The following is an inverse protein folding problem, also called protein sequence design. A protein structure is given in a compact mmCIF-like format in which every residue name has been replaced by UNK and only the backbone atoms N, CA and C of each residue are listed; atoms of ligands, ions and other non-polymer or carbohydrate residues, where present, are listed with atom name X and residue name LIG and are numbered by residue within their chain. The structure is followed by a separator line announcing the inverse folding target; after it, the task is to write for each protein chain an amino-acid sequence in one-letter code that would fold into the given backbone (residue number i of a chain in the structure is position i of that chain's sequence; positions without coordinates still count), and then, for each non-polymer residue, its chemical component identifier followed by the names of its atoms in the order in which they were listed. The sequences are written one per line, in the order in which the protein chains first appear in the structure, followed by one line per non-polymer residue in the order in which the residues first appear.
data_IF_026963238439
#
_entry.id   IF_026963238439
#
_cell.length_a   1.000
_cell.length_b   1.000
_cell.length_c   1.000
_cell.angle_alpha   90.00
_cell.angle_beta   90.00
_cell.angle_gamma   90.00
#
_symmetry.space_group_name_H-M   'P 1'
#
loop_
_entity.id
_entity.type
_entity.pdbx_description
1 polymer ?
#
# COMPACT_ATOMS: atom_id res chain seq x y z
N UNK A 1 -17.66 -14.19 -0.56
CA UNK A 1 -15.81 -13.70 -0.86
C UNK A 1 -15.57 -13.83 1.06
N UNK A 2 -14.39 -14.20 1.55
CA UNK A 2 -13.72 -14.32 2.67
C UNK A 2 -12.81 -12.81 2.95
N UNK A 3 -13.35 -11.81 3.80
CA UNK A 3 -12.28 -11.09 3.88
C UNK A 3 -11.12 -11.40 5.24
N UNK A 4 -9.76 -10.99 4.84
CA UNK A 4 -9.17 -11.22 5.69
C UNK A 4 -8.43 -9.98 6.36
N UNK A 5 -8.00 -9.76 7.45
CA UNK A 5 -7.83 -8.12 8.35
C UNK A 5 -6.41 -8.60 8.73
N UNK A 6 -5.50 -7.72 8.72
CA UNK A 6 -4.07 -8.19 9.34
C UNK A 6 -3.53 -7.01 9.78
N UNK A 7 -2.39 -6.42 10.69
CA UNK A 7 -1.63 -5.79 10.53
C UNK A 7 -0.18 -6.33 11.07
N UNK A 8 -0.04 -7.78 10.64
CA UNK A 8 0.79 -8.47 10.97
C UNK A 8 1.25 -8.32 9.11
N UNK A 9 2.09 -7.45 9.26
CA UNK A 9 3.10 -7.86 7.31
C UNK A 9 4.40 -7.71 7.69
N UNK A 10 4.93 -7.73 8.80
CA UNK A 10 6.27 -8.14 8.86
C UNK A 10 7.09 -8.95 9.91
N UNK A 11 7.58 -9.62 9.97
CA UNK A 11 8.84 -9.75 8.71
C UNK A 11 8.51 -10.19 7.47
N UNK A 12 8.45 -10.10 6.08
CA UNK A 12 8.40 -10.86 5.19
C UNK A 12 9.20 -12.31 5.08
N UNK A 13 8.00 -13.25 5.01
CA UNK A 13 7.77 -14.77 5.12
C UNK A 13 7.25 -15.06 6.36
N UNK A 14 6.89 -14.44 7.27
CA UNK A 14 6.44 -15.14 8.66
C UNK A 14 5.18 -14.41 9.26
N UNK A 15 4.71 -13.06 8.33
CA UNK A 15 3.77 -12.22 8.76
C UNK A 15 2.35 -13.39 8.57
N UNK A 16 1.61 -12.62 9.07
CA UNK A 16 -0.01 -13.46 8.89
C UNK A 16 -0.02 -12.66 7.39
N UNK A 17 -0.07 -11.75 6.86
CA UNK A 17 -0.18 -11.18 5.59
C UNK A 17 0.61 -12.27 4.62
N UNK A 18 2.00 -12.89 5.38
CA UNK A 18 2.99 -13.83 4.15
C UNK A 18 1.54 -15.02 4.20
N UNK A 19 0.97 -15.55 4.96
CA UNK A 19 0.23 -16.56 5.43
C UNK A 19 -0.55 -16.83 4.07
N UNK A 20 -1.63 -15.71 4.10
CA UNK A 20 -3.11 -15.80 3.12
C UNK A 20 -2.06 -14.93 1.62
N UNK A 21 -1.62 -14.64 1.90
CA UNK A 21 -0.67 -14.11 0.31
C UNK A 21 -0.85 -15.19 -0.41
N UNK A 22 -0.65 -16.37 -0.70
CA UNK A 22 -0.61 -17.09 -1.43
C UNK A 22 -2.30 -17.22 -2.21
N UNK A 23 -3.15 -17.33 -1.60
CA UNK A 23 -4.56 -17.75 -1.54
C UNK A 23 -4.98 -16.43 -1.96
N UNK A 24 -4.43 -15.49 -1.55
CA UNK A 24 -5.20 -14.15 -2.04
C UNK A 24 -5.54 -13.82 -3.76
N UNK A 25 -6.79 -13.43 -3.91
CA UNK A 25 -7.02 -13.17 -5.30
C UNK A 25 -6.74 -11.21 -5.48
N UNK A 26 -7.43 -10.50 -4.32
CA UNK A 26 -7.09 -9.07 -4.26
C UNK A 26 -5.97 -8.60 -2.69
N UNK A 27 -5.23 -8.26 -2.65
CA UNK A 27 -4.74 -7.26 -1.66
C UNK A 27 -5.30 -5.69 -1.68
N UNK A 28 -5.54 -5.03 -0.66
CA UNK A 28 -5.70 -4.28 -0.10
C UNK A 28 -4.59 -3.27 0.55
N UNK A 29 -3.96 -2.37 0.75
CA UNK A 29 -3.14 -1.96 1.37
C UNK A 29 -3.37 -0.06 1.98
N UNK A 30 -2.21 0.70 2.16
CA UNK A 30 -2.08 2.04 2.84
C UNK A 30 -1.24 2.68 2.75
N UNK A 31 -0.77 3.63 1.91
CA UNK A 31 0.70 4.39 2.10
C UNK A 31 1.51 4.71 3.13
N UNK A 32 0.46 4.70 4.13
CA UNK A 32 0.85 5.17 5.69
C UNK A 32 1.11 4.01 6.51
N UNK A 33 0.64 2.50 6.25
CA UNK A 33 0.79 1.53 6.78
C UNK A 33 0.85 0.68 5.54
N UNK A 34 2.08 0.34 4.56
CA UNK A 34 2.19 -0.38 3.29
C UNK A 34 2.60 -2.10 4.07
N UNK A 35 1.72 -2.78 3.49
CA UNK A 35 1.91 -4.37 2.85
C UNK A 35 3.20 -4.39 1.49
N UNK A 36 4.02 -4.37 1.55
CA UNK A 36 5.31 -4.32 1.00
C UNK A 36 4.82 -5.80 -0.40
N UNK A 37 4.54 -5.25 -1.25
CA UNK A 37 4.58 -6.38 -2.59
C UNK A 37 5.63 -6.66 -3.21
N UNK A 38 7.00 -6.92 -2.78
CA UNK A 38 8.22 -7.17 -3.45
C UNK A 38 7.80 -7.90 -4.47
N UNK A 39 8.86 -8.79 -5.40
CA UNK A 39 9.14 -9.64 -6.06
C UNK A 39 8.58 -10.99 -5.93
N UNK A 40 9.59 -11.16 -4.49
CA UNK A 40 9.47 -12.13 -3.58
C UNK A 40 8.07 -12.71 -3.07
N UNK A 41 7.31 -11.78 -2.68
CA UNK A 41 5.86 -12.28 -2.27
C UNK A 41 5.11 -12.14 -3.09
N UNK A 42 5.21 -11.31 -3.96
CA UNK A 42 4.72 -11.71 -6.28
C UNK A 42 4.66 -13.23 -6.14
N UNK A 43 5.93 -13.74 -5.85
CA UNK A 43 6.20 -15.11 -6.75
C UNK A 43 5.65 -15.81 -6.06
N UNK A 44 5.38 -15.72 -4.67
CA UNK A 44 4.47 -16.91 -3.98
C UNK A 44 2.85 -16.70 -3.99
N UNK A 45 2.94 -15.15 -4.66
CA UNK A 45 0.84 -15.00 -4.44
C UNK A 45 0.16 -15.55 -5.96
N UNK A 46 0.09 -16.77 -5.94
CA UNK A 46 0.18 -17.44 -7.28
C UNK A 46 -1.93 -16.95 -7.79
N UNK A 47 -2.54 -16.54 -6.89
CA UNK A 47 -3.80 -16.16 -7.46
C UNK A 47 -4.21 -14.62 -7.57
N UNK A 48 -3.17 -14.20 -7.48
CA UNK A 48 -3.09 -12.40 -6.91
C UNK A 48 -3.71 -11.92 -8.73
N UNK A 49 -4.67 -11.17 -8.31
CA UNK A 49 -4.96 -10.62 -9.84
C UNK A 49 -5.22 -9.03 -9.93
N UNK A 50 -5.06 -8.53 -8.17
CA UNK A 50 -5.70 -7.08 -8.04
C UNK A 50 -5.11 -6.77 -6.87
N UNK A 51 -4.09 -5.24 -6.85
CA UNK A 51 -3.56 -4.80 -5.63
C UNK A 51 -4.04 -3.66 -5.79
N UNK A 52 -4.82 -3.34 -4.53
CA UNK A 52 -5.20 -2.06 -4.50
C UNK A 52 -4.49 -1.03 -3.20
N UNK A 53 -3.95 0.18 -3.75
CA UNK A 53 -4.08 1.28 -2.59
C UNK A 53 -5.09 1.82 -2.39
N UNK A 54 -5.43 1.85 -0.85
CA UNK A 54 -6.61 2.41 -0.45
C UNK A 54 -5.73 3.64 0.50
N UNK A 55 -5.81 4.71 -0.74
CA UNK A 55 -5.38 5.80 -0.78
C UNK A 55 -4.51 6.13 -1.97
N UNK A 56 -3.33 7.28 -2.43
CA UNK A 56 -2.67 7.25 -3.32
C UNK A 56 -0.97 7.53 -3.14
N UNK A 57 -0.35 6.79 -4.44
CA UNK A 57 0.80 6.27 -4.36
C UNK A 57 0.91 5.09 -4.00
N UNK A 58 1.59 4.25 -5.14
CA UNK A 58 1.61 2.81 -5.48
C UNK A 58 3.22 2.27 -5.20
N UNK A 59 4.04 2.97 -4.79
CA UNK A 59 5.73 2.30 -4.86
C UNK A 59 5.64 1.16 -3.49
N UNK A 60 5.10 1.00 -2.78
CA UNK A 60 5.27 -0.16 -1.84
C UNK A 60 4.75 -1.77 -3.12
N UNK A 61 4.39 -1.53 -3.86
CA UNK A 61 4.40 -2.74 -5.16
C UNK A 61 5.27 -2.79 -6.06
N UNK A 62 6.18 -3.87 -6.02
CA UNK A 62 6.88 -3.68 -7.28
C UNK A 62 6.05 -3.84 -8.44
N UNK A 63 5.81 -3.01 -9.23
CA UNK A 63 5.19 -2.57 -10.25
C UNK A 63 5.98 -3.29 -11.37
N UNK A 64 6.84 -3.72 -11.93
CA UNK A 64 7.95 -4.50 -12.83
C UNK A 64 7.04 -5.98 -12.74
N UNK A 65 7.33 -6.43 -11.49
CA UNK A 65 7.02 -7.96 -10.93
C UNK A 65 5.21 -7.85 -11.18
N UNK A 66 4.46 -7.03 -11.21
CA UNK A 66 3.19 -6.71 -11.01
C UNK A 66 2.69 -6.92 -12.50
N UNK A 67 3.44 -6.05 -13.57
CA UNK A 67 3.18 -6.00 -14.60
C UNK A 67 3.78 -7.48 -15.54
N UNK A 68 4.91 -7.98 -15.12
CA UNK A 68 4.96 -8.84 -16.12
C UNK A 68 4.43 -10.42 -16.11
N UNK A 69 3.18 -9.91 -14.34
CA UNK A 69 2.37 -11.34 -14.15
C UNK A 69 1.04 -10.81 -14.56
N UNK A 70 0.49 -9.59 -15.36
CA UNK A 70 -0.22 -8.94 -15.54
C UNK A 70 -1.39 -8.88 -14.26
N UNK A 71 -0.80 -8.60 -13.19
CA UNK A 71 -1.72 -8.08 -11.77
C UNK A 71 -2.15 -6.09 -12.17
N UNK A 72 -3.04 -6.44 -12.15
CA UNK A 72 -3.58 -4.84 -11.68
C UNK A 72 -3.21 -4.18 -10.38
N UNK A 73 -3.08 -3.26 -10.99
CA UNK A 73 -2.22 -2.12 -9.62
C UNK A 73 -3.36 -0.78 -9.88
N UNK A 74 -4.49 -0.51 -9.07
CA UNK A 74 -5.34 0.42 -8.86
C UNK A 74 -4.83 1.07 -7.88
N UNK A 75 -5.31 2.38 -7.18
CA UNK A 75 -5.18 3.59 -6.34
C UNK A 75 -6.76 4.41 -6.14
N UNK A 76 -6.61 5.15 -5.06
CA UNK A 76 -7.86 6.15 -5.09
C UNK A 76 -7.44 7.51 -5.44
N UNK A 77 -7.26 7.63 -7.24
CA UNK A 77 -6.48 8.65 -7.29
C UNK A 77 -7.74 9.94 -7.71
N UNK A 78 -7.32 11.09 -6.38
CA UNK A 78 -7.94 12.14 -6.13
C UNK A 78 -8.43 12.07 -4.78
N UNK A 79 -8.62 11.29 -3.77
CA UNK A 79 -9.19 11.36 -2.64
C UNK A 79 -8.45 11.66 -1.40
N UNK A 80 -7.07 12.15 -1.44
CA UNK A 80 -6.69 12.77 -0.51
C UNK A 80 -5.62 13.82 -1.08
N UNK A 81 -5.99 14.57 -2.27
CA UNK A 81 -5.02 15.93 -2.63
C UNK A 81 -5.46 16.82 -2.30
N UNK A 82 -6.56 16.81 -1.69
CA UNK A 82 -7.17 18.26 -0.91
C UNK A 82 -6.20 18.19 0.67
N UNK A 83 -6.48 16.85 1.35
CA UNK A 83 -5.50 16.83 2.77
C UNK A 83 -4.39 17.37 2.82
N UNK A 84 -3.96 16.79 2.02
CA UNK A 84 -2.19 16.56 1.61
C UNK A 84 -1.89 18.10 1.16
N UNK A 85 -2.72 18.98 0.40
CA UNK A 85 -2.15 20.16 0.21
C UNK A 85 -2.70 20.88 1.28
N UNK A 86 -4.21 21.14 2.31
CA UNK A 86 -3.90 21.48 3.70
C UNK A 86 -2.87 21.18 4.64
N UNK A 87 -2.38 20.09 4.63
CA UNK A 87 -0.97 19.71 5.27
C UNK A 87 0.14 20.29 5.02
N UNK A 88 0.60 20.28 3.66
CA UNK A 88 1.80 20.92 3.59
C UNK A 88 1.40 22.28 3.41
N UNK A 89 0.85 23.18 3.60
CA UNK A 89 0.44 24.80 3.93
C UNK A 89 0.72 25.01 5.29
N UNK A 90 0.01 24.02 6.35
CA UNK A 90 -0.21 24.28 7.40
C UNK A 90 1.06 23.94 7.82
N UNK A 91 1.83 22.70 7.29
CA UNK A 91 3.25 23.02 7.49
C UNK A 91 4.43 23.66 7.78
N UNK A 92 4.02 24.63 6.10
CA UNK A 92 5.01 26.00 6.07
C UNK A 92 4.44 26.83 6.98
N UNK A 93 3.62 26.96 7.55
CA UNK A 93 3.13 27.88 8.29
C UNK A 93 3.66 27.79 10.18
N UNK A 94 3.78 26.33 9.87
CA UNK A 94 4.23 25.83 11.54
C UNK A 94 5.73 26.55 11.86
N UNK A 95 6.31 26.19 11.00
CA UNK A 95 7.52 26.02 10.36
C UNK A 95 8.00 27.88 10.50
N UNK A 96 7.53 28.58 9.50
CA UNK A 96 7.86 29.91 9.24
C UNK A 96 7.03 30.95 10.92
N UNK A 97 6.59 29.90 11.58
CA UNK A 97 5.84 31.00 12.69
C UNK A 97 6.41 30.24 14.11
N UNK A 98 7.37 29.55 13.82
CA UNK A 98 7.74 29.02 14.81
C UNK A 98 6.81 28.03 16.17
N UNK A 99 5.63 27.81 15.37
CA UNK A 99 4.31 27.69 16.44
C UNK A 99 5.10 26.06 17.52
N UNK A 100 5.68 25.23 17.29
CA UNK A 100 6.29 23.94 17.68
C UNK A 100 7.27 24.86 18.41
N UNK A 101 8.10 26.23 19.16
CA UNK A 101 8.05 26.85 20.30
C UNK A 101 7.32 27.49 21.24
#
# INVERSE_FOLDING_TARGET
YQLITTDSKDPEGESEFDKYLPEAEIVITTPFYPAYLTRSRIAKAKKLKLCVTAGVGSDHYDLDACNERGIAVIEVTGSNVVSVAEHAVMTMLILLRNYGE
#
